data_IF_316844876510
#
_entry.id   IF_316844876510
#
_cell.length_a   1.000
_cell.length_b   1.000
_cell.length_c   1.000
_cell.angle_alpha   90.00
_cell.angle_beta   90.00
_cell.angle_gamma   90.00
#
_symmetry.space_group_name_H-M   'P 1'
#
loop_
_entity.id
_entity.type
_entity.pdbx_description
1 polymer ?
#
# COMPACT_ATOMS: atom_id res chain seq x y z
N UNK A 1 30.58 19.00 31.92
CA UNK A 1 30.82 19.38 30.41
C UNK A 1 30.94 17.61 30.21
N UNK A 2 29.99 16.89 29.49
CA UNK A 2 29.81 15.69 29.14
C UNK A 2 27.97 15.12 28.68
N UNK A 3 28.20 15.94 27.17
CA UNK A 3 26.68 15.38 26.53
C UNK A 3 26.65 15.47 25.15
N UNK A 4 28.05 15.88 24.18
CA UNK A 4 28.27 16.14 23.18
C UNK A 4 28.51 14.70 22.71
N UNK A 5 29.23 13.64 23.30
CA UNK A 5 29.24 12.33 22.59
C UNK A 5 28.25 11.12 22.41
N UNK A 6 27.39 11.95 23.32
CA UNK A 6 26.07 10.70 22.62
C UNK A 6 25.08 10.76 22.00
N UNK A 7 24.88 12.10 21.91
CA UNK A 7 24.26 12.84 20.30
C UNK A 7 25.04 12.75 18.89
N UNK A 8 26.30 12.53 18.81
CA UNK A 8 27.09 12.33 17.90
C UNK A 8 27.35 11.02 17.14
N UNK A 9 26.97 10.14 18.49
CA UNK A 9 26.72 8.77 18.14
C UNK A 9 25.43 8.61 17.62
N UNK A 10 24.43 9.18 18.16
CA UNK A 10 22.79 8.96 17.94
C UNK A 10 22.68 9.43 16.54
N UNK A 11 23.46 10.59 16.19
CA UNK A 11 23.40 10.92 14.48
C UNK A 11 23.72 10.07 13.84
N UNK A 12 25.17 9.36 13.57
CA UNK A 12 25.66 8.28 13.17
C UNK A 12 25.28 7.26 12.71
N UNK A 13 24.25 6.42 13.90
CA UNK A 13 23.31 5.17 13.59
C UNK A 13 21.98 5.81 13.12
N UNK A 14 21.73 6.83 13.09
CA UNK A 14 20.13 7.10 12.25
C UNK A 14 21.11 7.40 10.71
N UNK A 15 22.10 8.08 11.04
CA UNK A 15 22.18 8.48 8.81
C UNK A 15 23.05 6.90 8.63
N UNK A 16 23.19 5.57 9.31
CA UNK A 16 23.62 4.40 8.75
C UNK A 16 22.16 3.65 8.02
N UNK A 17 21.50 4.16 9.36
CA UNK A 17 19.69 3.50 9.18
C UNK A 17 19.30 3.75 8.21
N UNK A 18 19.34 5.42 7.79
CA UNK A 18 18.57 5.60 6.66
C UNK A 18 19.72 5.41 5.24
N UNK A 19 20.92 5.63 5.01
CA UNK A 19 21.68 4.74 4.11
C UNK A 19 21.26 3.49 3.80
N UNK A 20 21.14 3.02 4.61
CA UNK A 20 20.80 1.47 4.58
C UNK A 20 19.40 0.88 3.89
N UNK A 21 18.31 1.73 4.74
CA UNK A 21 17.37 2.14 3.78
C UNK A 21 16.82 2.55 2.32
N UNK A 22 17.84 3.67 1.86
CA UNK A 22 18.04 4.18 0.95
C UNK A 22 18.40 2.80 -0.07
N UNK A 23 19.57 2.05 0.49
CA UNK A 23 19.70 1.26 -0.18
C UNK A 23 19.05 0.07 -0.41
N UNK A 24 18.04 -0.66 0.08
CA UNK A 24 17.03 -1.32 0.04
C UNK A 24 15.66 -1.03 -1.15
N UNK A 25 15.84 0.38 -0.80
CA UNK A 25 14.75 1.25 -1.91
C UNK A 25 14.86 0.58 -3.24
N UNK A 26 16.17 0.76 -3.77
CA UNK A 26 16.93 0.41 -4.98
C UNK A 26 16.55 -0.52 -5.66
N UNK A 27 16.38 -1.42 -4.53
CA UNK A 27 15.82 -3.28 -5.44
C UNK A 27 14.36 -3.76 -5.77
N UNK A 28 13.35 -2.51 -4.96
CA UNK A 28 12.29 -2.54 -5.48
C UNK A 28 12.22 -1.90 -6.97
N UNK A 29 11.24 -2.96 -8.01
CA UNK A 29 11.22 -2.58 -9.69
C UNK A 29 9.78 -1.95 -9.40
N UNK A 30 10.19 -0.79 -9.67
CA UNK A 30 9.51 0.27 -10.66
C UNK A 30 9.78 1.49 -11.08
N UNK A 31 9.32 1.89 -12.36
CA UNK A 31 10.24 2.30 -13.85
C UNK A 31 11.07 3.28 -13.17
N UNK A 32 12.08 3.46 -13.51
CA UNK A 32 13.61 4.40 -13.40
C UNK A 32 13.53 5.34 -13.90
N UNK A 33 12.89 5.74 -14.59
CA UNK A 33 12.65 7.06 -15.58
C UNK A 33 11.95 7.92 -14.43
N UNK A 34 11.04 7.79 -13.68
CA UNK A 34 10.24 8.86 -12.88
C UNK A 34 11.08 9.11 -11.79
N UNK A 35 11.73 8.32 -10.95
CA UNK A 35 12.37 8.41 -9.53
C UNK A 35 13.56 9.93 -10.18
N UNK A 36 14.13 9.26 -11.41
CA UNK A 36 15.32 10.35 -11.67
C UNK A 36 15.03 11.31 -11.48
N UNK A 37 14.42 12.06 -12.44
CA UNK A 37 14.03 13.49 -12.73
C UNK A 37 13.47 13.91 -11.55
N UNK A 38 12.48 13.05 -10.57
CA UNK A 38 11.62 13.66 -9.02
C UNK A 38 13.15 14.10 -8.19
N UNK A 39 13.79 12.82 -7.95
CA UNK A 39 14.82 12.72 -7.19
C UNK A 39 16.25 14.19 -7.43
N UNK A 40 16.42 14.36 -8.78
CA UNK A 40 17.46 14.96 -9.20
C UNK A 40 16.40 16.76 -8.72
N UNK A 41 15.70 16.66 -8.91
CA UNK A 41 14.37 17.76 -9.04
C UNK A 41 14.79 18.31 -6.90
N UNK A 42 13.99 17.00 -6.30
CA UNK A 42 14.03 17.37 -5.15
C UNK A 42 15.75 17.61 -4.47
N UNK A 43 16.84 16.97 -4.71
CA UNK A 43 17.95 17.38 -4.62
C UNK A 43 18.44 18.85 -4.55
N UNK A 44 17.98 19.46 -5.88
CA UNK A 44 18.22 21.06 -6.47
C UNK A 44 17.82 21.55 -5.63
N UNK A 45 16.13 21.49 -5.29
CA UNK A 45 15.58 21.84 -4.35
C UNK A 45 16.07 22.30 -3.02
N UNK A 46 16.53 21.28 -2.32
CA UNK A 46 17.47 21.32 -1.02
C UNK A 46 18.63 21.98 -0.99
N UNK A 47 19.46 21.64 -2.26
CA UNK A 47 20.65 22.57 -2.40
C UNK A 47 20.39 23.80 -2.54
N UNK A 48 19.49 24.41 -2.84
CA UNK A 48 18.69 25.91 -3.08
C UNK A 48 18.76 26.29 -1.60
N UNK A 49 17.67 25.34 -0.81
CA UNK A 49 17.10 25.63 0.24
C UNK A 49 18.48 26.26 1.37
N UNK A 50 19.39 24.96 1.57
CA UNK A 50 20.28 25.24 2.25
C UNK A 50 21.32 26.56 1.89
N UNK A 51 21.61 27.10 0.83
CA UNK A 51 22.23 27.63 0.39
C UNK A 51 21.65 29.32 0.94
N UNK A 52 19.90 29.26 0.55
CA UNK A 52 19.28 30.58 1.09
C UNK A 52 19.14 30.48 2.92
N UNK A 53 19.24 29.39 3.70
CA UNK A 53 19.52 29.07 4.59
C UNK A 53 21.22 29.99 5.20
N UNK A 54 22.13 29.41 4.80
CA UNK A 54 23.45 30.06 4.77
C UNK A 54 23.48 31.53 4.77
N UNK A 55 22.69 32.32 3.64
CA UNK A 55 22.57 33.73 3.43
C UNK A 55 22.14 34.05 4.55
N UNK A 56 21.05 33.69 5.13
CA UNK A 56 20.10 33.99 6.43
C UNK A 56 20.81 33.85 6.99
N UNK A 57 21.65 33.22 7.69
CA UNK A 57 22.30 32.94 8.88
C UNK A 57 23.53 34.15 9.32
N UNK A 58 23.79 34.59 7.97
CA UNK A 58 25.10 35.69 7.51
C UNK A 58 24.74 36.51 7.90
N UNK A 59 23.87 37.41 7.03
CA UNK A 59 22.45 38.14 7.36
C UNK A 59 22.38 38.50 8.44
N UNK A 60 21.75 37.61 9.50
CA UNK A 60 21.44 37.91 11.27
C UNK A 60 22.87 38.24 11.70
N UNK A 61 24.10 37.46 11.45
CA UNK A 61 25.43 38.04 12.09
C UNK A 61 25.76 39.46 11.39
N UNK A 62 25.57 39.87 10.58
CA UNK A 62 25.79 41.34 10.17
C UNK A 62 25.02 41.77 10.25
N UNK A 63 24.30 41.93 11.02
CA UNK A 63 22.91 43.16 11.40
C UNK A 63 22.92 43.94 10.79
N UNK A 64 22.25 43.47 9.46
CA UNK A 64 21.91 44.37 8.17
C UNK A 64 20.91 45.43 8.27
N UNK A 65 21.00 46.71 8.55
CA UNK A 65 19.94 47.69 9.28
C UNK A 65 19.45 47.98 8.41
N UNK A 66 18.36 48.76 7.83
CA UNK A 66 16.94 48.88 7.22
C UNK A 66 17.31 50.05 6.56
N UNK A 67 18.08 51.21 7.10
CA UNK A 67 18.46 52.60 6.74
C UNK A 67 19.38 52.98 5.06
N UNK A 68 18.96 53.34 4.33
CA UNK A 68 19.95 54.07 3.23
C UNK A 68 21.03 53.27 2.16
N UNK A 69 20.73 53.28 0.90
CA UNK A 69 22.54 52.92 -0.22
C UNK A 69 21.38 53.33 -1.16
N UNK A 70 22.79 53.78 -1.84
CA UNK A 70 22.58 54.14 -3.63
C UNK A 70 22.28 52.80 -4.58
N UNK A 71 22.13 53.32 -5.60
CA UNK A 71 21.61 52.26 -6.35
C UNK A 71 23.08 51.15 -7.08
N UNK A 72 24.11 51.59 -7.21
CA UNK A 72 25.38 51.06 -7.75
C UNK A 72 26.30 50.42 -7.40
N UNK A 73 25.77 50.17 -5.89
CA UNK A 73 27.33 49.19 -5.26
C UNK A 73 26.63 47.86 -5.69
N UNK A 74 27.57 46.92 -5.63
CA UNK A 74 27.40 45.36 -5.63
C UNK A 74 26.54 44.95 -4.64
N UNK A 75 26.99 45.26 -3.60
CA UNK A 75 26.22 44.87 -1.91
C UNK A 75 24.63 45.36 -1.81
N UNK A 76 24.59 46.47 -2.30
CA UNK A 76 22.91 47.05 -2.36
C UNK A 76 22.74 45.87 -3.61
N UNK A 77 22.69 45.15 -4.83
CA UNK A 77 22.27 44.58 -5.39
C UNK A 77 21.93 43.20 -4.85
N UNK A 78 22.83 42.42 -3.95
CA UNK A 78 22.62 41.67 -3.23
C UNK A 78 21.70 41.90 -2.53
N UNK A 79 21.95 42.73 -1.64
CA UNK A 79 20.44 43.58 -0.67
C UNK A 79 19.46 43.64 -1.05
N UNK A 80 19.07 44.32 -2.44
CA UNK A 80 17.93 44.20 -2.81
C UNK A 80 17.18 43.14 -3.18
N UNK A 81 18.15 42.17 -3.62
CA UNK A 81 17.28 40.57 -4.20
C UNK A 81 17.06 39.76 -2.70
N UNK A 82 18.01 40.16 -1.64
CA UNK A 82 17.20 39.85 -0.14
C UNK A 82 16.15 40.28 0.34
N UNK A 83 15.95 41.58 -0.37
CA UNK A 83 14.46 42.08 0.71
C UNK A 83 13.71 41.97 -0.73
N UNK A 84 13.88 41.77 -2.45
CA UNK A 84 12.83 41.34 -2.90
C UNK A 84 12.46 39.54 -2.73
N UNK A 85 13.44 38.69 -2.39
CA UNK A 85 12.90 37.41 -1.32
C UNK A 85 12.23 37.18 -0.11
N UNK A 86 12.69 38.38 0.55
CA UNK A 86 12.06 38.71 2.37
C UNK A 86 10.51 39.17 1.89
N UNK A 87 10.23 40.09 0.88
CA UNK A 87 9.02 40.07 0.39
C UNK A 87 8.08 39.34 0.18
N UNK A 88 8.85 38.32 -0.99
CA UNK A 88 8.26 37.18 -1.68
C UNK A 88 7.63 36.32 -0.58
N UNK A 89 8.49 35.92 0.12
CA UNK A 89 8.43 34.91 1.27
C UNK A 89 7.31 35.24 1.71
N UNK A 90 7.35 36.42 2.98
CA UNK A 90 6.08 37.03 3.56
C UNK A 90 4.87 37.17 2.96
N UNK A 91 4.58 37.75 1.21
CA UNK A 91 3.51 38.04 1.14
C UNK A 91 3.05 36.80 0.29
N UNK A 92 4.17 36.00 -0.41
CA UNK A 92 3.43 34.82 -1.34
C UNK A 92 3.54 33.46 -0.56
N UNK A 93 4.48 32.72 -0.09
CA UNK A 93 5.24 31.74 0.57
C UNK A 93 4.06 31.72 1.20
N UNK A 94 4.48 31.96 2.83
CA UNK A 94 3.79 32.03 4.06
C UNK A 94 2.73 32.08 4.06
N UNK A 95 1.68 32.61 2.93
CA UNK A 95 0.43 32.39 3.32
C UNK A 95 -0.21 31.50 2.44
N UNK A 96 0.84 30.68 1.43
CA UNK A 96 0.24 29.51 0.65
C UNK A 96 0.78 28.32 1.47
N UNK A 97 1.95 27.97 1.94
CA UNK A 97 2.43 27.06 2.61
C UNK A 97 1.54 27.12 3.57
N UNK A 98 0.69 28.27 4.95
CA UNK A 98 -0.07 28.41 5.73
C UNK A 98 -1.47 28.09 5.26
N UNK A 99 -2.19 28.03 4.09
CA UNK A 99 -3.09 27.74 3.31
C UNK A 99 -3.50 26.33 3.05
N UNK A 100 -2.14 25.79 2.88
CA UNK A 100 -1.86 24.32 2.52
C UNK A 100 -2.17 23.39 3.38
N UNK A 101 -1.28 24.04 4.53
CA UNK A 101 -1.27 23.46 5.97
C UNK A 101 -2.56 23.49 6.55
N UNK A 102 -3.21 24.20 6.71
CA UNK A 102 -5.00 23.86 7.05
C UNK A 102 -5.43 23.33 6.35
N UNK A 103 -5.42 23.41 4.57
CA UNK A 103 -6.22 21.84 4.10
C UNK A 103 -5.54 20.78 4.55
N UNK A 104 -4.50 20.18 4.88
CA UNK A 104 -3.95 19.13 5.32
C UNK A 104 -4.42 18.70 7.09
N UNK A 105 -4.35 20.05 7.31
CA UNK A 105 -5.10 19.82 8.51
C UNK A 105 -7.02 19.09 8.88
N UNK A 106 -7.41 19.92 7.88
CA UNK A 106 -8.98 19.48 7.53
C UNK A 106 -8.85 18.02 7.61
N UNK A 107 -8.17 17.64 6.45
CA UNK A 107 -8.16 16.41 5.75
C UNK A 107 -7.80 15.45 6.92
N UNK A 108 -6.78 15.34 7.78
CA UNK A 108 -6.38 14.12 8.87
C UNK A 108 -7.48 14.56 9.92
N UNK A 109 -8.15 15.89 10.18
CA UNK A 109 -9.50 15.91 11.13
C UNK A 109 -10.63 14.77 10.59
N UNK A 110 -10.96 15.18 9.40
CA UNK A 110 -11.93 13.89 8.51
C UNK A 110 -11.42 12.94 8.33
N UNK A 111 -10.37 12.28 8.12
CA UNK A 111 -9.85 10.71 8.31
C UNK A 111 -10.01 10.72 9.84
N UNK A 112 -9.56 10.81 10.51
CA UNK A 112 -9.61 10.98 12.00
C UNK A 112 -10.48 11.07 12.77
N UNK A 113 -11.63 11.11 12.32
CA UNK A 113 -13.65 11.61 12.42
C UNK A 113 -14.11 9.70 12.14
N UNK A 114 -13.60 9.61 10.82
CA UNK A 114 -14.29 8.28 9.80
C UNK A 114 -13.54 7.26 10.48
N UNK A 115 -12.53 7.23 11.55
CA UNK A 115 -11.50 6.16 11.65
C UNK A 115 -12.10 6.08 12.99
N UNK A 116 -12.68 7.07 13.52
CA UNK A 116 -13.12 6.87 14.95
C UNK A 116 -14.93 6.89 15.23
N UNK A 117 -15.41 7.04 14.04
CA UNK A 117 -16.50 6.21 13.83
C UNK A 117 -16.70 5.05 13.66
N UNK A 118 -15.55 4.52 12.97
CA UNK A 118 -15.60 2.86 12.47
C UNK A 118 -15.09 2.30 14.16
N UNK A 119 -14.18 2.57 15.08
CA UNK A 119 -13.70 2.12 16.26
C UNK A 119 -15.28 2.01 17.05
N UNK A 120 -15.87 3.38 16.93
CA UNK A 120 -17.09 3.12 17.81
C UNK A 120 -18.12 2.07 17.63
N UNK A 121 -18.42 1.75 16.46
CA UNK A 121 -18.84 0.92 15.59
C UNK A 121 -18.85 -0.42 16.25
N UNK A 122 -17.35 -0.21 15.67
CA UNK A 122 -16.66 -2.26 16.43
C UNK A 122 -16.88 -2.22 17.75
N UNK A 123 -16.68 -0.76 18.31
CA UNK A 123 -16.59 -1.21 19.62
C UNK A 123 -18.46 -1.79 20.56
N UNK A 124 -19.38 -1.21 19.74
CA UNK A 124 -20.77 -0.70 19.79
C UNK A 124 -21.14 -2.74 19.39
N UNK A 125 -20.88 -3.15 18.50
CA UNK A 125 -20.91 -4.30 17.66
C UNK A 125 -20.33 -5.26 18.89
N UNK A 126 -19.12 -5.14 19.57
CA UNK A 126 -18.46 -6.35 19.98
C UNK A 126 -19.08 -5.89 21.84
N UNK A 127 -19.66 -5.16 22.33
CA UNK A 127 -20.52 -4.40 23.15
C UNK A 127 -22.17 -5.51 23.19
N UNK A 128 -22.25 -5.10 22.12
CA UNK A 128 -24.03 -5.62 21.67
C UNK A 128 -23.89 -7.35 21.43
N UNK A 129 -22.87 -7.63 21.29
CA UNK A 129 -22.25 -8.86 20.82
C UNK A 129 -23.29 -9.85 19.65
N UNK A 130 -23.96 -8.20 18.38
CA UNK A 130 -24.19 -8.45 17.34
C UNK A 130 -23.60 -9.45 16.21
N UNK A 131 -24.07 -10.65 16.62
CA UNK A 131 -23.94 -11.63 15.41
C UNK A 131 -24.90 -11.17 14.26
N UNK A 132 -24.45 -11.14 13.11
CA UNK A 132 -24.98 -10.93 11.48
C UNK A 132 -25.92 -12.36 11.68
N UNK A 133 -27.44 -12.14 12.24
CA UNK A 133 -27.77 -13.42 11.62
C UNK A 133 -28.09 -13.63 10.46
N UNK A 134 -27.58 -14.72 9.48
CA UNK A 134 -28.11 -14.53 8.16
C UNK A 134 -29.75 -15.20 8.53
N UNK A 135 -30.41 -14.75 7.63
CA UNK A 135 -32.10 -14.98 7.84
C UNK A 135 -31.69 -16.13 6.83
N UNK A 136 -32.16 -17.55 7.37
CA UNK A 136 -32.18 -18.59 6.54
C UNK A 136 -32.45 -19.73 7.09
N UNK A 137 -33.27 -21.04 7.03
CA UNK A 137 -33.39 -22.51 7.64
C UNK A 137 -31.72 -22.62 7.69
N UNK A 138 -31.48 -23.14 8.51
CA UNK A 138 -30.08 -24.29 9.05
C UNK A 138 -30.51 -25.33 7.97
N UNK A 139 -29.13 -25.20 6.91
CA UNK A 139 -28.90 -25.97 5.91
C UNK A 139 -29.35 -27.88 6.39
N UNK A 140 -29.89 -28.66 5.73
CA UNK A 140 -29.92 -30.01 6.58
C UNK A 140 -28.73 -30.55 6.24
N UNK A 141 -27.39 -30.89 7.09
CA UNK A 141 -26.40 -31.64 7.25
C UNK A 141 -26.87 -33.15 6.61
N UNK A 142 -27.71 -33.72 6.80
CA UNK A 142 -28.12 -34.70 5.80
C UNK A 142 -28.56 -34.56 4.63
N UNK A 143 -28.97 -33.79 3.93
CA UNK A 143 -29.27 -33.50 2.44
C UNK A 143 -27.94 -32.53 1.83
N UNK A 144 -27.26 -33.29 1.12
CA UNK A 144 -25.61 -32.42 0.95
C UNK A 144 -27.26 -31.97 -0.55
N UNK A 145 -27.84 -31.94 -1.07
CA UNK A 145 -28.26 -31.16 -1.94
C UNK A 145 -28.78 -29.68 -1.59
N UNK A 146 -29.20 -29.50 -0.05
CA UNK A 146 -29.48 -27.96 -0.30
C UNK A 146 -28.56 -26.79 0.19
N UNK A 147 -26.65 -27.02 0.20
CA UNK A 147 -25.89 -26.61 0.46
C UNK A 147 -26.03 -25.76 -1.06
N UNK A 148 -25.16 -24.16 -1.07
CA UNK A 148 -25.56 -23.72 -2.15
C UNK A 148 -23.83 -24.11 -3.17
N UNK A 149 -23.47 -23.56 -4.38
CA UNK A 149 -22.71 -23.82 -5.09
C UNK A 149 -21.84 -22.37 -5.14
N UNK A 150 -20.58 -23.15 -4.26
CA UNK A 150 -19.55 -22.20 -3.88
C UNK A 150 -17.81 -22.06 -4.92
N UNK A 151 -18.22 -20.83 -5.36
CA UNK A 151 -16.78 -20.91 -6.04
C UNK A 151 -15.69 -20.28 -5.12
N UNK A 152 -14.77 -20.65 -5.06
CA UNK A 152 -13.10 -19.93 -4.12
C UNK A 152 -12.40 -19.81 -5.07
N UNK A 153 -11.94 -18.53 -5.52
CA UNK A 153 -11.18 -17.93 -6.10
C UNK A 153 -9.79 -17.41 -5.31
N UNK A 154 -8.30 -18.01 -5.85
CA UNK A 154 -7.23 -17.59 -5.17
C UNK A 154 -6.47 -16.85 -6.07
N UNK A 155 -6.47 -15.55 -6.15
CA UNK A 155 -5.57 -14.33 -7.43
C UNK A 155 -4.43 -14.75 -6.67
N UNK A 156 -3.04 -15.69 -7.31
CA UNK A 156 -1.75 -15.29 -6.81
C UNK A 156 -0.88 -14.66 -7.70
N UNK A 157 0.52 -14.03 -7.69
CA UNK A 157 1.21 -13.41 -8.20
C UNK A 157 2.50 -13.35 -7.64
N UNK A 158 3.67 -14.34 -8.17
CA UNK A 158 4.71 -14.82 -7.63
C UNK A 158 4.98 -15.17 -6.16
N UNK A 159 3.86 -15.39 -5.92
CA UNK A 159 3.92 -15.98 -4.56
C UNK A 159 4.07 -17.54 -4.01
N UNK A 160 5.89 -17.57 -4.44
CA UNK A 160 6.63 -18.84 -3.88
C UNK A 160 6.25 -19.88 -2.76
N UNK A 161 6.12 -18.53 -1.48
CA UNK A 161 6.24 -18.99 -0.23
C UNK A 161 5.43 -19.39 0.20
N UNK A 162 4.17 -19.47 -0.15
CA UNK A 162 2.47 -18.98 0.61
C UNK A 162 1.58 -19.87 -0.20
N UNK A 163 1.92 -20.35 -1.89
CA UNK A 163 0.75 -20.83 -2.76
C UNK A 163 0.66 -21.99 -2.14
N UNK A 164 0.97 -23.01 -1.74
CA UNK A 164 1.20 -24.62 -1.37
C UNK A 164 0.14 -23.99 -0.19
N UNK A 165 0.60 -23.31 0.68
CA UNK A 165 -0.37 -23.34 2.12
C UNK A 165 -1.72 -22.58 1.52
N UNK A 166 -1.74 -22.03 1.04
CA UNK A 166 -2.78 -20.82 0.96
C UNK A 166 -4.14 -22.16 -0.22
N UNK A 167 -3.39 -22.84 -1.61
CA UNK A 167 -4.08 -24.04 -2.10
C UNK A 167 -4.61 -25.13 -0.93
N UNK A 168 -3.86 -25.40 -0.38
CA UNK A 168 -3.99 -26.68 0.61
C UNK A 168 -5.32 -26.23 1.81
N UNK A 169 -4.93 -24.73 2.04
CA UNK A 169 -6.42 -23.86 2.84
C UNK A 169 -7.71 -24.54 2.33
N UNK A 170 -7.53 -24.13 1.51
CA UNK A 170 -8.61 -23.97 0.22
C UNK A 170 -9.00 -25.08 -0.22
N UNK A 171 -8.38 -26.33 -0.45
CA UNK A 171 -8.63 -27.37 -0.42
C UNK A 171 -9.89 -28.37 0.53
N UNK A 172 -9.22 -27.57 2.04
CA UNK A 172 -9.49 -28.06 2.98
C UNK A 172 -11.21 -27.42 3.86
N UNK A 173 -11.33 -26.60 3.13
CA UNK A 173 -12.90 -26.26 3.73
C UNK A 173 -13.76 -27.35 3.67
N UNK A 174 -14.51 -27.26 4.62
CA UNK A 174 -15.21 -27.90 4.86
C UNK A 174 -16.70 -27.90 4.32
N UNK A 175 -16.89 -28.23 2.83
CA UNK A 175 -18.03 -27.79 1.84
C UNK A 175 -18.13 -29.03 1.13
N UNK A 176 -19.46 -29.62 0.95
CA UNK A 176 -19.98 -31.14 -0.03
C UNK A 176 -18.72 -30.89 -1.02
N UNK A 177 -18.02 -31.17 -1.72
CA UNK A 177 -16.71 -31.98 -2.82
C UNK A 177 -17.60 -31.23 -4.41
N UNK A 178 -18.89 -31.65 -4.96
CA UNK A 178 -19.46 -31.44 -5.64
C UNK A 178 -19.97 -30.16 -5.72
N UNK A 179 -20.25 -29.64 -4.80
CA UNK A 179 -20.88 -28.06 -5.07
C UNK A 179 -19.49 -27.03 -4.49
N UNK A 180 -18.47 -27.64 -4.11
CA UNK A 180 -17.21 -26.63 -4.55
C UNK A 180 -16.17 -26.53 -5.52
N UNK A 181 -16.04 -25.58 -5.93
CA UNK A 181 -14.99 -25.13 -7.06
C UNK A 181 -13.41 -24.18 -6.43
N UNK A 182 -12.71 -25.03 -7.04
CA UNK A 182 -11.48 -24.03 -6.13
C UNK A 182 -11.13 -23.10 -7.91
N UNK A 183 -10.69 -22.19 -7.65
CA UNK A 183 -10.20 -21.32 -8.63
C UNK A 183 -9.00 -20.96 -8.27
N UNK A 184 -7.36 -21.52 -8.76
CA UNK A 184 -6.33 -20.91 -8.71
C UNK A 184 -6.29 -20.05 -9.98
N UNK A 185 -5.81 -18.63 -9.63
CA UNK A 185 -5.64 -17.34 -10.49
C UNK A 185 -4.21 -16.98 -10.65
N UNK A 186 -3.39 -17.40 -11.72
CA UNK A 186 -1.67 -17.13 -11.54
C UNK A 186 -1.62 -16.23 -12.63
N UNK A 187 -1.10 -14.72 -11.78
CA UNK A 187 -0.72 -14.07 -12.69
C UNK A 187 0.87 -13.60 -12.97
N UNK A 188 1.70 -14.91 -11.99
CA UNK A 188 2.88 -14.70 -11.40
C UNK A 188 4.13 -14.50 -13.50
N UNK A 189 4.96 -13.99 -13.40
CA UNK A 189 5.84 -13.90 -14.68
C UNK A 189 7.02 -14.49 -14.82
N UNK A 190 7.52 -15.72 -13.46
CA UNK A 190 8.39 -16.57 -13.41
C UNK A 190 7.64 -17.94 -13.47
N UNK A 191 7.88 -18.70 -14.85
CA UNK A 191 8.19 -19.89 -14.86
C UNK A 191 8.07 -20.90 -13.87
N UNK A 192 9.09 -20.82 -13.31
CA UNK A 192 9.53 -21.82 -12.34
C UNK A 192 8.17 -21.94 -10.88
N UNK A 193 7.53 -20.72 -10.80
CA UNK A 193 6.56 -20.52 -9.86
C UNK A 193 5.32 -20.92 -10.56
N UNK A 194 5.13 -20.44 -12.07
CA UNK A 194 3.72 -21.07 -12.83
C UNK A 194 3.90 -22.75 -12.28
N UNK A 195 4.87 -23.40 -12.58
CA UNK A 195 5.54 -24.23 -12.32
C UNK A 195 4.82 -25.49 -10.97
N UNK A 196 5.23 -24.54 -9.98
CA UNK A 196 5.05 -25.03 -8.73
C UNK A 196 3.47 -25.22 -8.46
N UNK A 197 3.19 -23.89 -8.73
CA UNK A 197 1.37 -23.55 -8.69
C UNK A 197 0.35 -24.92 -9.43
N UNK A 198 0.93 -24.89 -10.14
CA UNK A 198 0.21 -26.24 -11.40
C UNK A 198 0.24 -27.09 -11.09
N UNK A 199 1.90 -27.52 -10.18
CA UNK A 199 1.54 -29.05 -9.50
C UNK A 199 1.02 -29.20 -8.60
N UNK A 200 0.12 -28.46 -7.77
CA UNK A 200 0.34 -28.19 -6.37
C UNK A 200 -0.63 -28.04 -7.06
N UNK A 201 -2.07 -27.76 -7.34
CA UNK A 201 -3.19 -27.79 -8.72
C UNK A 201 -3.25 -29.40 -8.75
N UNK A 202 -2.47 -29.62 -9.83
CA UNK A 202 -2.65 -30.86 -10.27
C UNK A 202 -2.86 -32.24 -9.26
N UNK A 203 -1.47 -31.89 -7.86
CA UNK A 203 -1.82 -33.15 -6.59
C UNK A 203 -2.99 -32.88 -5.75
N UNK A 204 -3.74 -31.99 -5.80
CA UNK A 204 -5.35 -31.62 -5.18
C UNK A 204 -5.82 -32.13 -6.03
N UNK A 205 -6.25 -31.83 -7.07
CA UNK A 205 -6.94 -32.41 -8.86
C UNK A 205 -7.21 -34.09 -8.23
N UNK A 206 -5.70 -35.25 -8.38
CA UNK A 206 -5.69 -36.60 -8.14
C UNK A 206 -6.28 -37.36 -7.09
N UNK A 207 -6.03 -35.94 -5.76
CA UNK A 207 -6.96 -36.28 -4.55
C UNK A 207 -8.77 -36.32 -4.77
N UNK A 208 -9.60 -35.99 -6.23
CA UNK A 208 -10.62 -35.65 -6.01
C UNK A 208 -10.85 -34.11 -5.63
N UNK A 209 -10.15 -33.07 -5.45
CA UNK A 209 -11.12 -32.30 -5.54
C UNK A 209 -11.07 -31.43 -6.65
N UNK A 210 -12.42 -30.74 -7.12
CA UNK A 210 -12.28 -29.91 -7.73
C UNK A 210 -12.00 -28.81 -7.42
N UNK A 211 -10.82 -28.59 -8.49
CA UNK A 211 -9.69 -27.37 -8.28
C UNK A 211 -9.44 -26.97 -10.23
N UNK A 212 -9.24 -25.74 -10.48
CA UNK A 212 -8.76 -25.72 -12.02
C UNK A 212 -7.72 -24.31 -11.36
N UNK A 213 -6.32 -24.47 -12.43
CA UNK A 213 -5.85 -23.37 -12.70
C UNK A 213 -6.20 -22.65 -14.19
N UNK A 214 -6.17 -21.42 -13.65
CA UNK A 214 -5.64 -20.43 -14.87
C UNK A 214 -4.63 -19.66 -14.94
N UNK A 215 -4.14 -19.49 -15.66
CA UNK A 215 -2.63 -18.68 -15.92
C UNK A 215 -3.25 -17.67 -17.15
N UNK A 216 -2.72 -16.51 -17.13
CA UNK A 216 -3.62 -15.21 -18.12
C UNK A 216 -1.67 -14.74 -18.99
N UNK A 217 -2.01 -14.52 -20.12
CA UNK A 217 -0.50 -13.97 -21.10
C UNK A 217 -0.56 -13.04 -20.75
N UNK A 218 -1.64 -12.06 -20.83
CA UNK A 218 -1.82 -10.39 -20.83
C UNK A 218 -2.30 -9.91 -19.51
N UNK A 219 -1.41 -9.60 -18.45
CA UNK A 219 -1.85 -8.69 -17.22
C UNK A 219 -2.40 -8.03 -17.22
N UNK A 220 -3.80 -7.20 -17.94
CA UNK A 220 -4.14 -6.15 -18.46
C UNK A 220 -5.41 -5.82 -16.86
N UNK A 221 -5.30 -4.93 -16.22
CA UNK A 221 -5.66 -4.56 -14.77
C UNK A 221 -5.73 -5.26 -13.67
N UNK A 222 -4.49 -5.50 -13.55
CA UNK A 222 -3.61 -6.45 -12.27
C UNK A 222 -5.07 -7.29 -11.74
N UNK A 223 -5.04 -7.57 -10.10
CA UNK A 223 -5.69 -8.14 -9.24
C UNK A 223 -7.16 -8.28 -9.72
N UNK A 224 -8.10 -6.81 -9.90
CA UNK A 224 -8.97 -7.06 -10.72
C UNK A 224 -9.60 -7.42 -12.06
N UNK A 225 -8.39 -7.52 -12.66
CA UNK A 225 -8.35 -7.96 -14.67
C UNK A 225 -8.48 -9.42 -14.51
N UNK A 226 -7.59 -10.08 -13.22
CA UNK A 226 -7.85 -11.14 -13.09
C UNK A 226 -8.78 -11.72 -12.64
N UNK A 227 -9.19 -11.41 -11.85
CA UNK A 227 -10.80 -11.76 -11.11
C UNK A 227 -11.94 -11.79 -12.35
N UNK A 228 -11.99 -10.62 -12.61
CA UNK A 228 -12.88 -9.99 -13.78
C UNK A 228 -12.80 -11.25 -15.17
N UNK A 229 -11.54 -11.30 -15.48
CA UNK A 229 -11.22 -12.19 -16.82
C UNK A 229 -11.52 -14.13 -16.28
N UNK A 230 -11.61 -14.45 -15.10
CA UNK A 230 -11.84 -15.96 -14.44
C UNK A 230 -13.56 -16.09 -13.89
N UNK A 231 -14.17 -15.06 -13.54
CA UNK A 231 -15.69 -14.05 -13.50
C UNK A 231 -16.44 -14.60 -15.09
N UNK A 232 -15.30 -14.13 -16.21
CA UNK A 232 -16.36 -14.80 -17.20
C UNK A 232 -16.59 -15.94 -17.98
N UNK A 233 -15.81 -16.73 -17.34
CA UNK A 233 -15.85 -18.33 -17.54
C UNK A 233 -17.50 -18.75 -17.23
N UNK A 234 -17.61 -20.09 -18.55
CA UNK A 234 -19.13 -20.50 -18.41
C UNK A 234 -19.58 -21.03 -17.25
N UNK A 235 -18.55 -21.83 -16.85
CA UNK A 235 -19.18 -22.41 -15.71
C UNK A 235 -19.17 -21.78 -14.44
N UNK A 236 -18.86 -20.51 -14.38
CA UNK A 236 -18.97 -20.06 -12.90
C UNK A 236 -20.76 -19.27 -12.89
N UNK A 237 -21.04 -19.46 -13.70
CA UNK A 237 -22.19 -19.29 -13.98
C UNK A 237 -23.81 -20.35 -13.33
N UNK A 238 -22.76 -21.34 -13.20
CA UNK A 238 -23.81 -22.61 -12.25
C UNK A 238 -23.00 -22.63 -10.59
N UNK A 239 -22.43 -21.17 -10.46
CA UNK A 239 -22.16 -21.15 -8.89
C UNK A 239 -22.78 -19.92 -8.18
N UNK A 240 -23.26 -20.12 -7.56
CA UNK A 240 -24.47 -18.61 -6.54
C UNK A 240 -23.89 -18.39 -5.58
N UNK A 241 -22.24 -18.35 -5.03
CA UNK A 241 -21.72 -17.32 -4.22
C UNK A 241 -19.74 -17.33 -4.95
N UNK A 242 -19.59 -16.80 -4.71
CA UNK A 242 -18.13 -16.44 -4.51
C UNK A 242 -17.29 -15.93 -3.23
N UNK A 243 -16.36 -16.71 -3.07
CA UNK A 243 -15.49 -16.24 -2.12
C UNK A 243 -13.94 -16.11 -2.71
N UNK A 244 -13.56 -15.08 -1.99
CA UNK A 244 -12.15 -14.89 -2.76
C UNK A 244 -11.11 -14.71 -1.75
N UNK A 245 -10.48 -15.13 -1.50
CA UNK A 245 -9.24 -15.07 -0.65
C UNK A 245 -7.76 -14.90 -1.17
N UNK A 246 -7.31 -13.97 -0.71
CA UNK A 246 -5.88 -13.83 -0.67
C UNK A 246 -4.76 -14.92 -0.69
N UNK A 247 -3.78 -14.76 -1.67
CA UNK A 247 -2.48 -15.72 -1.61
C UNK A 247 -2.04 -15.72 -0.38
N UNK A 248 -1.82 -15.19 0.59
CA UNK A 248 -1.52 -15.12 1.94
C UNK A 248 -2.25 -15.61 3.26
N UNK A 249 -3.77 -15.77 2.56
CA UNK A 249 -4.65 -16.08 3.67
C UNK A 249 -5.21 -17.38 3.46
N UNK A 250 -5.19 -18.11 4.34
CA UNK A 250 -5.18 -19.46 4.95
C UNK A 250 -6.96 -19.46 6.02
N UNK A 251 -7.60 -19.63 5.26
CA UNK A 251 -9.18 -19.79 5.53
C UNK A 251 -9.12 -20.83 6.61
N UNK A 252 -9.64 -21.00 7.82
CA UNK A 252 -10.45 -21.90 8.77
C UNK A 252 -11.28 -22.98 7.91
N UNK A 253 -11.30 -24.14 8.47
CA UNK A 253 -12.24 -25.62 7.45
C UNK A 253 -13.47 -24.88 7.49
N UNK A 254 -14.21 -24.18 8.81
CA UNK A 254 -15.46 -23.63 9.17
C UNK A 254 -15.83 -22.61 8.45
N UNK A 255 -14.89 -21.70 7.65
CA UNK A 255 -15.51 -20.55 6.82
C UNK A 255 -16.67 -20.35 6.15
N UNK A 256 -17.15 -21.43 5.28
CA UNK A 256 -17.96 -21.24 4.65
C UNK A 256 -19.22 -21.98 5.68
N UNK A 257 -19.21 -22.23 6.80
CA UNK A 257 -20.31 -22.50 7.96
C UNK A 257 -21.29 -21.43 8.48
#
# INVERSE_FOLDING_TARGET
MSCLPWLAMGFLKMFVSVKKRIALSDIGEENPKYKGKLYQFIRAFLAISVVALVIEVMAYFNKWNLNMTNPWEVQSLVRWSYMAWLSFRVDYAAPFILMLSKFCIVLFMIQSLDRLVLCIGCFWIKFKKLKPVIEGEPYDIEDGSSFPMVLVQIPMCNEKEVYAQSISAACQLDWPKDRLLIQVLDDSDDEIVQLLIKNEVYSWKEKGVNIIYRHRFIRTGYKAGNLKSAMACDYVKDYEFVAIFDADFQPNPDFLN
#
